data_IF_296469481678
#
_entry.id   IF_296469481678
#
_cell.length_a   1.000
_cell.length_b   1.000
_cell.length_c   1.000
_cell.angle_alpha   90.00
_cell.angle_beta   90.00
_cell.angle_gamma   90.00
#
_symmetry.space_group_name_H-M   'P 1'
#
loop_
_entity.id
_entity.type
_entity.pdbx_description
1 polymer ?
#
# COMPACT_ATOMS: atom_id res chain seq x y z
N UNK A 1 -53.30 -18.50 -0.63
CA UNK A 1 -52.09 -17.86 -1.31
C UNK A 1 -51.67 -16.27 -0.54
N UNK A 2 -49.81 -17.06 -0.97
CA UNK A 2 -49.37 -15.36 -0.49
C UNK A 2 -48.99 -14.25 -0.53
N UNK A 3 -49.03 -13.43 0.17
CA UNK A 3 -47.30 -13.00 0.59
C UNK A 3 -47.81 -11.31 1.12
N UNK A 4 -47.76 -11.76 2.71
CA UNK A 4 -47.24 -10.09 2.77
C UNK A 4 -45.21 -10.30 3.10
N UNK A 5 -45.34 -8.90 2.41
CA UNK A 5 -43.74 -7.87 2.68
C UNK A 5 -43.01 -8.41 3.72
N UNK A 6 -41.41 -8.49 3.31
CA UNK A 6 -40.55 -9.56 3.89
C UNK A 6 -39.19 -8.49 4.96
N UNK A 7 -39.16 -9.05 5.89
CA UNK A 7 -38.56 -8.00 6.78
C UNK A 7 -36.70 -7.95 6.42
N UNK A 8 -36.32 -7.80 7.64
CA UNK A 8 -34.55 -7.88 7.90
C UNK A 8 -33.54 -7.06 7.35
N UNK A 9 -32.86 -6.60 8.39
CA UNK A 9 -31.20 -6.18 8.06
C UNK A 9 -30.65 -7.01 6.98
N UNK A 10 -30.25 -6.33 6.05
CA UNK A 10 -28.98 -7.02 5.32
C UNK A 10 -27.72 -6.51 5.75
N UNK A 11 -27.53 -7.90 6.60
CA UNK A 11 -25.92 -8.02 7.19
C UNK A 11 -25.54 -8.61 5.78
N UNK A 12 -24.73 -8.25 5.26
CA UNK A 12 -23.46 -8.31 4.07
C UNK A 12 -23.41 -10.23 4.23
N UNK A 13 -23.63 -11.29 3.89
CA UNK A 13 -23.10 -12.83 4.03
C UNK A 13 -21.48 -12.16 3.21
N UNK A 14 -20.62 -13.09 4.12
CA UNK A 14 -19.31 -13.43 3.52
C UNK A 14 -18.64 -11.85 4.06
N UNK A 15 -18.17 -12.36 5.65
CA UNK A 15 -17.07 -12.03 6.21
C UNK A 15 -16.07 -12.79 5.69
N UNK A 16 -15.63 -12.46 4.53
CA UNK A 16 -14.60 -12.79 3.24
C UNK A 16 -13.16 -12.81 4.22
N UNK A 17 -13.00 -13.86 4.81
CA UNK A 17 -11.20 -13.84 5.68
C UNK A 17 -10.35 -13.25 4.07
N UNK A 18 -10.10 -12.22 5.12
CA UNK A 18 -9.45 -11.47 3.83
C UNK A 18 -7.77 -11.96 3.54
N UNK A 19 -7.52 -13.15 2.80
CA UNK A 19 -6.50 -13.95 2.73
C UNK A 19 -5.91 -13.00 1.79
N UNK A 20 -4.73 -12.23 2.13
CA UNK A 20 -3.70 -11.30 1.36
C UNK A 20 -2.98 -12.25 0.53
N UNK A 21 -3.10 -12.93 -0.62
CA UNK A 21 -2.51 -13.60 -1.49
C UNK A 21 -1.28 -12.31 -1.99
N UNK A 22 -0.17 -12.46 -0.77
CA UNK A 22 0.87 -11.40 -1.31
C UNK A 22 1.83 -12.17 -2.60
N UNK A 23 2.48 -12.13 -3.56
CA UNK A 23 3.23 -12.67 -4.82
C UNK A 23 4.33 -11.63 -4.30
N UNK A 24 5.67 -12.12 -4.34
CA UNK A 24 6.58 -11.24 -4.24
C UNK A 24 7.21 -11.08 -5.72
N UNK A 25 6.73 -10.12 -6.16
CA UNK A 25 7.18 -10.19 -7.59
C UNK A 25 8.60 -8.98 -7.44
N UNK A 26 9.74 -9.90 -8.48
CA UNK A 26 11.38 -9.60 -8.86
C UNK A 26 12.27 -9.59 -7.55
N UNK A 27 12.93 -9.57 -7.67
CA UNK A 27 14.31 -9.53 -6.71
C UNK A 27 14.79 -8.19 -5.55
N UNK A 28 15.51 -7.82 -4.91
CA UNK A 28 16.01 -7.36 -4.17
C UNK A 28 16.42 -6.14 -5.45
N UNK A 29 16.32 -4.61 -4.54
CA UNK A 29 16.55 -3.85 -5.43
C UNK A 29 17.64 -3.15 -4.73
N UNK A 30 19.08 -3.19 -5.19
CA UNK A 30 20.02 -2.77 -4.46
C UNK A 30 20.87 -1.55 -5.26
N UNK A 31 20.32 -1.22 -6.01
CA UNK A 31 20.78 0.10 -6.98
C UNK A 31 19.90 0.56 -7.43
N UNK A 32 19.95 1.86 -8.10
CA UNK A 32 19.02 3.07 -8.56
C UNK A 32 18.91 2.39 -10.07
N UNK A 33 19.86 1.53 -10.65
CA UNK A 33 19.67 0.60 -11.84
C UNK A 33 19.00 -0.38 -11.76
N UNK A 34 18.86 -1.57 -10.57
CA UNK A 34 17.55 -1.95 -10.87
C UNK A 34 16.39 -1.73 -10.05
N UNK A 35 16.17 -0.50 -9.73
CA UNK A 35 15.13 0.34 -9.58
C UNK A 35 13.95 0.91 -11.23
N UNK A 36 15.47 1.45 -11.66
CA UNK A 36 14.48 1.75 -13.42
C UNK A 36 14.15 0.53 -14.23
N UNK A 37 14.96 -0.37 -13.68
CA UNK A 37 14.94 -1.88 -14.24
C UNK A 37 13.44 -2.68 -13.89
N UNK A 38 13.48 -2.36 -12.28
CA UNK A 38 12.03 -2.53 -11.74
C UNK A 38 10.74 -1.83 -12.70
N UNK A 39 11.08 -0.40 -12.56
CA UNK A 39 10.31 0.16 -12.57
C UNK A 39 9.51 0.56 -14.36
N UNK A 40 10.95 0.19 -14.70
CA UNK A 40 10.03 0.08 -16.66
C UNK A 40 9.74 -0.66 -16.83
N UNK A 41 9.80 -1.92 -16.21
CA UNK A 41 9.02 -3.01 -16.70
C UNK A 41 7.80 -3.59 -15.80
N UNK A 42 7.36 -2.70 -14.88
CA UNK A 42 6.18 -3.04 -13.93
C UNK A 42 5.04 -2.43 -14.77
N UNK A 43 3.89 -3.20 -15.39
CA UNK A 43 2.91 -2.18 -16.01
C UNK A 43 1.72 -2.08 -15.08
N UNK A 44 2.59 -0.90 -14.34
CA UNK A 44 1.27 -0.31 -13.20
C UNK A 44 -0.36 0.29 -13.44
N UNK A 45 -0.66 0.61 -15.15
CA UNK A 45 -1.01 1.03 -15.90
C UNK A 45 -2.44 -0.34 -16.22
N UNK A 46 -1.84 -1.54 -15.76
CA UNK A 46 -2.34 -2.72 -16.34
C UNK A 46 -2.64 -3.56 -14.83
N UNK A 47 -2.50 -3.14 -13.53
CA UNK A 47 -2.66 -3.73 -12.06
C UNK A 47 -4.40 -3.36 -12.05
N UNK A 48 -4.91 -4.14 -11.92
CA UNK A 48 -6.33 -4.85 -11.94
C UNK A 48 -7.39 -3.60 -10.59
N UNK A 49 -8.64 -3.41 -10.80
CA UNK A 49 -8.91 -2.26 -9.63
C UNK A 49 -9.73 -3.45 -8.52
N UNK A 50 -8.92 -3.20 -7.11
CA UNK A 50 -8.64 -4.12 -6.20
C UNK A 50 -7.27 -4.25 -5.58
N UNK A 51 -6.54 -4.57 -6.94
CA UNK A 51 -4.99 -4.90 -6.58
C UNK A 51 -4.33 -4.07 -6.17
N UNK A 52 -3.15 -4.30 -5.14
CA UNK A 52 -2.39 -3.06 -5.10
C UNK A 52 -1.15 -3.83 -5.22
N UNK A 53 0.11 -3.29 -5.05
CA UNK A 53 1.60 -3.26 -5.42
C UNK A 53 2.15 -2.09 -4.65
N UNK A 54 3.15 -3.08 -3.76
CA UNK A 54 4.43 -2.85 -2.92
C UNK A 54 5.50 -3.11 -3.22
N UNK A 55 6.20 -1.67 -2.50
CA UNK A 55 7.94 -1.53 -2.58
C UNK A 55 8.22 -0.94 -1.34
N UNK A 56 8.34 -2.40 -0.25
CA UNK A 56 8.81 -2.60 0.94
C UNK A 56 10.85 -2.99 1.17
N UNK A 57 10.78 -2.35 2.24
CA UNK A 57 12.53 -2.59 2.57
C UNK A 57 12.62 -3.93 2.99
N UNK A 58 13.86 -4.79 2.88
CA UNK A 58 13.97 -5.85 2.86
C UNK A 58 14.07 -6.73 4.59
N UNK A 59 12.82 -7.59 4.56
CA UNK A 59 12.60 -8.09 5.71
C UNK A 59 11.03 -6.99 5.88
N UNK A 60 10.34 -6.51 5.77
CA UNK A 60 9.43 -5.95 5.80
C UNK A 60 7.67 -6.90 4.69
N UNK A 61 7.01 -7.14 5.78
CA UNK A 61 6.06 -7.52 4.46
C UNK A 61 4.65 -6.70 5.15
N UNK A 62 4.07 -6.38 3.35
CA UNK A 62 2.82 -5.48 3.65
C UNK A 62 1.94 -5.64 3.62
N UNK A 63 1.94 -6.43 5.33
CA UNK A 63 0.68 -6.76 6.36
C UNK A 63 0.55 -6.09 7.04
N UNK A 64 -0.59 -5.99 7.88
CA UNK A 64 -0.29 -5.14 9.51
C UNK A 64 -0.52 -6.74 10.39
N UNK A 65 -0.23 -7.17 10.19
CA UNK A 65 -0.16 -8.68 10.81
C UNK A 65 1.70 -8.91 11.09
N UNK A 66 2.47 -8.14 10.36
CA UNK A 66 3.75 -7.93 10.57
C UNK A 66 4.27 -7.37 11.97
N UNK A 67 4.68 -8.57 12.99
CA UNK A 67 5.16 -8.17 14.12
C UNK A 67 6.54 -6.30 13.83
N UNK A 68 6.27 -6.40 12.88
CA UNK A 68 7.35 -5.05 12.30
C UNK A 68 6.42 -3.72 12.04
N UNK A 69 5.27 -4.30 11.95
CA UNK A 69 4.26 -3.19 11.42
C UNK A 69 3.10 -3.16 12.50
N UNK A 70 3.45 -3.76 13.41
CA UNK A 70 2.31 -3.65 14.41
C UNK A 70 1.79 -2.52 15.54
N UNK A 71 2.86 -2.01 15.64
CA UNK A 71 2.86 -0.53 16.55
C UNK A 71 3.17 0.45 15.75
N UNK A 72 3.40 0.54 14.16
CA UNK A 72 3.37 1.69 12.87
C UNK A 72 1.99 2.00 12.57
N UNK A 73 2.48 2.64 11.79
CA UNK A 73 0.84 3.18 10.54
C UNK A 73 1.22 3.63 9.46
N UNK A 74 0.20 3.72 8.62
CA UNK A 74 0.15 4.46 6.80
C UNK A 74 -0.49 5.25 6.81
N UNK A 75 0.33 6.89 6.40
CA UNK A 75 -0.43 7.48 5.91
C UNK A 75 -1.19 7.22 4.13
N UNK A 76 -2.20 7.61 4.17
CA UNK A 76 -2.64 7.34 2.74
C UNK A 76 -3.38 8.67 1.85
N UNK A 77 -2.94 8.29 1.01
CA UNK A 77 -3.09 9.41 0.00
C UNK A 77 -4.29 9.28 -1.31
N UNK A 78 -5.33 9.70 -1.56
CA UNK A 78 -6.23 9.33 -2.40
C UNK A 78 -5.65 10.93 -3.92
N UNK A 79 -5.29 9.51 -4.54
CA UNK A 79 -4.74 10.20 -6.04
C UNK A 79 -5.62 9.77 -6.86
N UNK A 80 -5.93 10.87 -7.70
CA UNK A 80 -6.63 11.03 -9.15
C UNK A 80 -6.36 10.33 -10.27
N UNK A 81 -6.63 9.10 -10.95
CA UNK A 81 -5.88 8.27 -11.83
C UNK A 81 -5.38 8.31 -12.73
N UNK A 82 -5.78 9.73 -13.34
CA UNK A 82 -5.16 10.56 -14.10
C UNK A 82 -3.13 10.50 -14.21
N UNK A 83 -3.12 10.76 -12.86
CA UNK A 83 -1.91 11.17 -12.40
C UNK A 83 -1.32 10.20 -11.19
N UNK A 84 -2.17 9.09 -11.26
CA UNK A 84 -1.17 8.24 -10.23
C UNK A 84 -0.17 7.11 -10.48
N UNK A 85 -0.21 6.93 -12.08
CA UNK A 85 1.64 6.26 -11.90
C UNK A 85 2.30 6.98 -11.97
N UNK A 86 2.25 8.34 -12.20
CA UNK A 86 3.22 9.58 -11.77
C UNK A 86 3.68 10.03 -10.32
N UNK A 87 2.50 9.99 -9.62
CA UNK A 87 2.68 10.21 -8.26
C UNK A 87 3.56 8.38 -7.87
N UNK A 88 2.98 7.85 -8.44
CA UNK A 88 3.76 6.22 -7.60
C UNK A 88 4.76 6.51 -7.45
N UNK A 89 5.74 6.59 -8.98
CA UNK A 89 6.82 6.60 -9.05
C UNK A 89 7.63 7.61 -8.20
N UNK A 90 7.13 8.62 -8.36
CA UNK A 90 7.81 9.85 -7.39
C UNK A 90 7.71 9.61 -6.00
N UNK A 91 6.87 8.97 -5.67
CA UNK A 91 6.81 8.26 -4.06
C UNK A 91 7.90 6.91 -3.88
N UNK A 92 7.78 6.19 -4.93
CA UNK A 92 9.23 5.58 -4.88
C UNK A 92 10.48 6.17 -4.70
N UNK A 93 10.68 6.99 -6.03
CA UNK A 93 11.93 7.68 -5.87
C UNK A 93 12.68 8.39 -4.43
N UNK A 94 11.25 8.84 -3.49
CA UNK A 94 11.48 9.61 -2.42
C UNK A 94 11.74 8.28 -1.26
N UNK A 95 11.50 7.10 -1.83
CA UNK A 95 11.24 5.97 -0.36
C UNK A 95 12.88 5.54 -1.02
N UNK A 96 13.36 5.13 -2.35
CA UNK A 96 14.48 4.63 -2.33
C UNK A 96 15.84 5.76 -2.30
N UNK A 97 15.51 6.91 -2.43
CA UNK A 97 16.41 8.06 -1.79
C UNK A 97 16.61 8.45 -0.52
N UNK A 98 15.87 8.07 0.42
CA UNK A 98 15.66 7.94 1.80
C UNK A 98 15.01 9.55 2.49
N UNK A 99 14.51 10.09 1.53
CA UNK A 99 13.82 11.16 1.50
C UNK A 99 12.63 10.91 2.20
N UNK A 100 11.83 10.55 2.35
CA UNK A 100 10.46 9.82 3.10
C UNK A 100 11.62 9.22 4.55
N UNK A 101 12.63 8.66 4.81
CA UNK A 101 13.03 8.36 6.25
C UNK A 101 13.48 9.77 6.97
N UNK A 102 14.35 10.45 5.89
CA UNK A 102 14.37 11.74 6.89
C UNK A 102 13.73 12.79 7.49
N UNK A 103 11.99 12.44 6.94
CA UNK A 103 11.09 13.43 7.74
C UNK A 103 10.36 12.55 8.77
N UNK A 104 10.64 11.49 9.31
CA UNK A 104 10.71 10.59 10.14
C UNK A 104 11.16 11.33 11.22
N UNK A 105 10.13 11.41 12.54
CA UNK A 105 11.26 11.64 14.05
C UNK A 105 11.91 9.96 14.00
N UNK A 106 13.11 10.65 15.21
CA UNK A 106 13.96 9.63 15.71
C UNK A 106 13.51 8.17 16.22
N UNK A 107 14.33 7.18 15.59
CA UNK A 107 13.72 6.09 16.50
C UNK A 107 12.15 5.27 15.08
N UNK A 108 12.02 6.13 14.18
CA UNK A 108 11.23 5.80 13.39
C UNK A 108 11.63 5.32 12.13
N UNK A 109 10.80 4.28 11.52
CA UNK A 109 11.57 3.70 10.52
C UNK A 109 10.22 3.33 9.39
N UNK A 110 11.16 3.83 7.82
CA UNK A 110 9.95 3.46 7.08
C UNK A 110 10.60 2.09 6.43
N UNK A 111 8.88 1.28 6.38
CA UNK A 111 8.73 0.09 6.22
C UNK A 111 8.77 -0.37 4.86
N UNK A 112 7.61 0.74 4.30
CA UNK A 112 7.60 0.77 2.52
C UNK A 112 6.75 1.79 2.12
N UNK A 113 6.31 1.36 0.99
CA UNK A 113 5.12 2.49 -0.01
C UNK A 113 4.52 1.19 -0.76
N UNK A 114 2.79 1.81 -0.93
CA UNK A 114 2.42 1.47 -1.81
C UNK A 114 1.04 1.50 -2.70
N UNK A 115 0.63 1.07 -3.51
CA UNK A 115 -0.12 1.52 -4.55
C UNK A 115 -1.24 0.76 -4.71
N UNK A 116 -2.71 1.42 -4.33
CA UNK A 116 -3.61 0.45 -4.38
C UNK A 116 -4.92 0.83 -5.41
N UNK A 117 -4.95 0.01 -6.54
CA UNK A 117 -6.14 0.61 -7.54
C UNK A 117 -7.73 0.77 -6.81
N UNK A 118 -8.25 1.66 -7.16
CA UNK A 118 -9.68 1.49 -6.66
C UNK A 118 -10.11 2.06 -7.87
N UNK A 119 -11.53 1.95 -7.80
CA UNK A 119 -13.00 2.22 -8.90
C UNK A 119 -12.49 3.60 -9.28
N UNK A 120 -12.30 4.97 -8.40
CA UNK A 120 -12.60 6.31 -8.48
C UNK A 120 -11.26 6.91 -8.87
N UNK A 121 -10.08 5.93 -7.86
CA UNK A 121 -9.28 6.85 -7.23
C UNK A 121 -8.12 5.46 -7.49
N UNK A 122 -6.51 6.23 -7.37
CA UNK A 122 -5.68 5.19 -6.65
C UNK A 122 -5.22 5.80 -4.84
N UNK A 123 -5.02 4.85 -4.19
CA UNK A 123 -4.38 5.06 -2.65
C UNK A 123 -2.61 5.02 -3.04
N UNK A 124 -2.00 6.30 -2.60
CA UNK A 124 -1.05 5.98 -2.42
C UNK A 124 -0.82 5.71 -1.00
N UNK A 125 0.39 5.29 -0.42
CA UNK A 125 0.63 4.66 1.17
C UNK A 125 1.81 4.42 1.13
N UNK A 126 2.15 5.55 2.59
CA UNK A 126 3.55 5.70 3.03
C UNK A 126 3.71 4.79 4.65
N UNK A 127 4.67 3.71 4.55
CA UNK A 127 4.19 2.35 6.28
C UNK A 127 5.17 3.11 6.93
N UNK A 128 5.10 3.48 7.96
CA UNK A 128 6.42 3.18 9.19
C UNK A 128 5.86 2.33 10.26
N UNK A 129 7.50 2.73 10.88
CA UNK A 129 7.13 1.16 12.18
C UNK A 129 7.07 2.14 13.46
N UNK A 130 6.58 3.41 13.72
CA UNK A 130 6.44 3.73 15.34
C UNK A 130 5.18 4.96 14.93
N UNK A 131 4.10 4.49 15.57
CA UNK A 131 2.70 5.35 15.23
C UNK A 131 2.90 6.00 16.94
N UNK A 132 3.45 5.63 17.33
CA UNK A 132 3.26 5.93 19.31
C UNK A 132 3.59 7.99 19.40
N UNK A 133 4.34 8.33 18.79
CA UNK A 133 4.72 9.85 18.92
C UNK A 133 3.73 10.71 17.80
N UNK A 134 1.99 10.89 18.43
CA UNK A 134 1.55 11.71 18.30
C UNK A 134 1.70 12.93 18.62
N UNK A 135 2.10 14.13 17.61
CA UNK A 135 1.70 15.46 18.40
C UNK A 135 0.34 15.79 17.92
N UNK A 136 -0.44 15.68 18.55
CA UNK A 136 -1.75 16.66 18.58
C UNK A 136 -1.96 17.82 17.66
#
# INVERSE_FOLDING_TARGET
MKGSIMSKDQQTPDGDEYKSQLEQLGTQIESVQDFWKYNNNTPVDQIRTRESIYLFKQGFKPVWEDRRNISGGSWTFRVPKAIGPDVWTRVQLLAIGEELQDVLDDGDQLCGVGLSVRFNSHLISVWHRDASKKKS
#
